data_IF_053797188144
#
_entry.id   IF_053797188144
#
_cell.length_a   1.000
_cell.length_b   1.000
_cell.length_c   1.000
_cell.angle_alpha   90.00
_cell.angle_beta   90.00
_cell.angle_gamma   90.00
#
_symmetry.space_group_name_H-M   'P 1'
#
loop_
_entity.id
_entity.type
_entity.pdbx_description
1 polymer ?
#
# COMPACT_ATOMS: atom_id res chain seq x y z
N UNK A 1 85.36 -31.95 0.54
CA UNK A 1 85.88 -33.61 0.82
C UNK A 1 87.30 -33.27 0.01
N UNK A 2 88.04 -34.22 0.96
CA UNK A 2 89.32 -34.19 0.82
C UNK A 2 89.64 -35.35 -0.02
N UNK A 3 90.69 -35.09 -1.22
CA UNK A 3 91.36 -35.17 -2.21
C UNK A 3 91.64 -36.81 -1.77
N UNK A 4 92.91 -36.76 -0.70
CA UNK A 4 93.08 -37.82 -0.24
C UNK A 4 92.33 -38.99 0.46
N UNK A 5 91.18 -38.68 1.34
CA UNK A 5 90.25 -39.60 1.44
C UNK A 5 89.53 -40.31 0.21
N UNK A 6 89.50 -39.76 -0.90
CA UNK A 6 88.78 -40.33 -2.23
C UNK A 6 89.79 -41.00 -2.55
N UNK A 7 91.02 -41.05 -2.93
CA UNK A 7 92.45 -41.67 -3.68
C UNK A 7 92.86 -42.87 -2.16
N UNK A 8 92.33 -42.91 -1.39
CA UNK A 8 92.72 -43.88 -0.31
C UNK A 8 91.16 -45.25 -0.55
N UNK A 9 90.16 -44.54 -0.87
CA UNK A 9 88.99 -45.30 -1.14
C UNK A 9 89.25 -46.13 -2.47
N UNK A 10 89.59 -45.21 -3.61
CA UNK A 10 90.02 -45.58 -4.35
C UNK A 10 91.10 -47.18 -4.88
N UNK A 11 92.03 -47.34 -3.92
CA UNK A 11 92.60 -48.17 -3.91
C UNK A 11 92.44 -49.65 -3.07
N UNK A 12 91.84 -48.96 -1.93
CA UNK A 12 90.84 -50.17 -1.27
C UNK A 12 89.79 -50.98 -2.42
N UNK A 13 88.96 -50.59 -3.33
CA UNK A 13 88.36 -50.54 -4.44
C UNK A 13 89.27 -51.86 -5.02
N UNK A 14 90.38 -51.45 -5.85
CA UNK A 14 90.91 -52.06 -6.92
C UNK A 14 91.87 -52.94 -5.96
N UNK A 15 91.85 -53.16 -4.51
CA UNK A 15 92.88 -54.57 -3.91
C UNK A 15 91.66 -55.52 -3.91
N UNK A 16 90.78 -55.82 -4.43
CA UNK A 16 89.41 -56.68 -4.36
C UNK A 16 89.16 -56.85 -2.42
N UNK A 17 89.96 -57.08 -1.40
CA UNK A 17 89.69 -56.86 -0.28
C UNK A 17 88.59 -56.95 0.51
N UNK A 18 87.75 -55.80 -0.20
CA UNK A 18 85.99 -55.48 0.18
C UNK A 18 85.69 -56.54 -0.44
N UNK A 19 85.26 -57.50 -1.42
CA UNK A 19 84.47 -58.36 -2.23
C UNK A 19 84.93 -59.89 -0.69
N UNK A 20 85.79 -60.35 -0.43
CA UNK A 20 86.46 -61.62 0.61
C UNK A 20 85.50 -61.11 1.50
N UNK A 21 85.15 -59.82 2.14
CA UNK A 21 84.48 -60.00 3.56
C UNK A 21 83.83 -60.14 3.88
N UNK A 22 82.92 -61.06 4.36
CA UNK A 22 81.68 -61.40 4.67
C UNK A 22 80.92 -60.24 5.04
N UNK A 23 81.64 -59.49 6.08
CA UNK A 23 80.95 -58.57 6.94
C UNK A 23 80.07 -57.28 6.13
N UNK A 24 80.68 -57.03 5.17
CA UNK A 24 80.77 -56.07 4.09
C UNK A 24 79.23 -56.37 3.76
N UNK A 25 79.00 -57.62 3.61
CA UNK A 25 78.06 -57.62 2.34
C UNK A 25 76.84 -57.72 3.42
N UNK A 26 76.99 -58.42 4.78
CA UNK A 26 76.17 -58.21 6.13
C UNK A 26 75.89 -56.59 6.23
N UNK A 27 76.59 -56.08 6.14
CA UNK A 27 76.83 -54.17 6.51
C UNK A 27 75.83 -53.29 5.26
N UNK A 28 75.64 -54.05 4.23
CA UNK A 28 75.27 -53.59 3.09
C UNK A 28 73.70 -53.62 2.71
N UNK A 29 73.37 -55.12 3.54
CA UNK A 29 72.43 -55.67 2.98
C UNK A 29 71.65 -55.17 4.39
N UNK A 30 72.03 -54.76 5.83
CA UNK A 30 71.65 -54.11 6.35
C UNK A 30 71.29 -52.68 6.23
N UNK A 31 72.50 -51.73 5.73
CA UNK A 31 72.61 -50.40 5.14
C UNK A 31 70.96 -50.66 3.86
N UNK A 32 70.54 -51.48 2.88
CA UNK A 32 70.10 -51.61 2.08
C UNK A 32 68.48 -51.63 3.16
N UNK A 33 68.65 -52.51 4.08
CA UNK A 33 66.79 -52.69 4.89
C UNK A 33 66.70 -51.48 5.79
N UNK A 34 67.50 -50.78 6.13
CA UNK A 34 67.55 -49.39 7.05
C UNK A 34 67.01 -48.47 5.95
N UNK A 35 67.41 -48.64 4.81
CA UNK A 35 67.03 -47.45 3.38
C UNK A 35 65.47 -48.07 3.39
N UNK A 36 64.84 -49.17 2.85
CA UNK A 36 63.74 -49.71 2.76
C UNK A 36 62.96 -49.16 3.60
N UNK A 37 63.23 -49.50 5.01
CA UNK A 37 62.17 -48.88 6.37
C UNK A 37 62.09 -47.44 6.10
N UNK A 38 63.00 -46.89 6.06
CA UNK A 38 63.44 -45.31 6.10
C UNK A 38 62.01 -44.53 4.84
N UNK A 39 62.30 -45.47 3.71
CA UNK A 39 61.42 -45.15 2.46
C UNK A 39 60.51 -45.48 2.43
N UNK A 40 59.76 -46.68 3.12
CA UNK A 40 58.44 -46.94 3.44
C UNK A 40 58.20 -45.91 4.56
N UNK A 41 58.25 -46.03 5.74
CA UNK A 41 58.07 -44.50 6.65
C UNK A 41 57.79 -42.95 6.07
N UNK A 42 58.74 -42.48 5.34
CA UNK A 42 58.46 -41.95 4.32
C UNK A 42 57.06 -41.34 3.40
N UNK A 43 56.78 -42.66 2.70
CA UNK A 43 56.16 -42.91 1.79
C UNK A 43 54.34 -42.74 2.65
N UNK A 44 54.67 -43.42 3.88
CA UNK A 44 53.72 -43.71 4.73
C UNK A 44 52.99 -42.72 5.47
N UNK A 45 54.33 -42.06 6.04
CA UNK A 45 53.98 -40.66 6.34
C UNK A 45 53.09 -39.29 5.48
N UNK A 46 53.98 -38.85 4.46
CA UNK A 46 53.79 -37.88 3.67
C UNK A 46 52.79 -38.75 2.65
N UNK A 47 51.97 -39.42 2.55
CA UNK A 47 50.67 -40.49 2.23
C UNK A 47 49.76 -39.90 3.28
N UNK A 48 49.49 -39.98 4.53
CA UNK A 48 48.91 -40.06 5.37
C UNK A 48 48.90 -38.42 6.01
N UNK A 49 49.51 -37.47 6.26
CA UNK A 49 49.56 -36.37 5.84
C UNK A 49 49.04 -35.62 4.80
N UNK A 50 49.23 -35.90 3.18
CA UNK A 50 48.74 -35.37 2.48
C UNK A 50 47.42 -35.69 2.39
N UNK A 51 46.90 -37.17 2.50
CA UNK A 51 45.17 -37.39 2.52
C UNK A 51 44.72 -36.52 3.77
N UNK A 52 45.25 -36.18 5.03
CA UNK A 52 44.83 -35.22 6.22
C UNK A 52 44.50 -34.11 5.52
N UNK A 53 45.42 -33.61 4.90
CA UNK A 53 45.36 -32.00 3.93
C UNK A 53 44.74 -32.01 3.13
N UNK A 54 44.16 -32.83 2.42
CA UNK A 54 43.26 -32.87 1.23
C UNK A 54 41.55 -33.59 1.40
N UNK A 55 41.84 -33.91 2.84
CA UNK A 55 40.32 -34.00 3.61
C UNK A 55 39.62 -32.50 4.45
N UNK A 56 41.15 -32.41 4.82
CA UNK A 56 40.74 -30.87 5.58
C UNK A 56 40.37 -29.44 4.12
N UNK A 57 41.16 -29.58 3.08
CA UNK A 57 40.75 -29.13 2.11
C UNK A 57 39.31 -29.18 1.52
N UNK A 58 39.44 -30.47 1.40
CA UNK A 58 37.60 -30.72 1.32
C UNK A 58 36.95 -30.37 2.07
N UNK A 59 36.72 -30.18 3.39
CA UNK A 59 36.12 -30.15 4.47
C UNK A 59 35.51 -28.14 4.31
N UNK A 60 36.15 -27.84 4.07
CA UNK A 60 36.77 -25.97 3.89
C UNK A 60 35.65 -25.95 2.77
N UNK A 61 36.14 -26.41 1.53
CA UNK A 61 34.92 -26.33 0.19
C UNK A 61 33.94 -26.55 0.64
N UNK A 62 33.75 -28.04 1.42
CA UNK A 62 31.95 -28.05 1.68
C UNK A 62 31.25 -26.88 2.46
N UNK A 63 31.91 -26.33 3.81
CA UNK A 63 31.73 -25.66 4.81
C UNK A 63 31.11 -24.29 3.47
N UNK A 64 31.98 -24.17 2.68
CA UNK A 64 32.23 -22.77 1.73
C UNK A 64 30.55 -23.02 1.10
N UNK A 65 30.57 -23.99 0.42
CA UNK A 65 28.99 -24.34 -0.20
C UNK A 65 28.02 -24.41 0.26
N UNK A 66 28.06 -24.69 1.71
CA UNK A 66 27.04 -25.14 2.63
C UNK A 66 26.44 -23.40 3.25
N UNK A 67 27.59 -23.00 3.45
CA UNK A 67 27.76 -21.67 3.61
C UNK A 67 26.76 -20.42 2.52
N UNK A 68 27.29 -20.61 0.96
CA UNK A 68 27.01 -19.93 0.19
C UNK A 68 25.19 -20.27 -0.01
N UNK A 69 24.92 -21.83 -0.11
CA UNK A 69 23.60 -21.99 -0.17
C UNK A 69 23.06 -21.66 0.89
N UNK A 70 22.99 -21.65 1.89
CA UNK A 70 22.65 -20.99 3.18
C UNK A 70 21.97 -19.62 3.18
N UNK A 71 23.16 -18.70 2.67
CA UNK A 71 22.74 -16.93 2.41
C UNK A 71 22.01 -16.93 0.82
N UNK A 72 22.23 -17.55 0.31
CA UNK A 72 21.64 -18.04 -1.10
C UNK A 72 20.01 -18.21 -1.08
N UNK A 73 19.88 -19.63 -0.14
CA UNK A 73 18.48 -19.58 0.58
C UNK A 73 17.76 -18.67 1.49
N UNK A 74 18.32 -17.68 2.24
CA UNK A 74 17.85 -17.02 2.88
C UNK A 74 17.36 -15.37 2.02
N UNK A 75 18.65 -15.09 1.34
CA UNK A 75 18.38 -14.04 0.46
C UNK A 75 16.88 -14.75 -0.17
N UNK A 76 16.99 -15.26 -1.16
CA UNK A 76 15.45 -15.82 -1.50
C UNK A 76 14.44 -15.94 -0.32
N UNK A 77 14.06 -16.57 0.53
CA UNK A 77 13.00 -16.23 1.42
C UNK A 77 12.73 -14.89 1.79
N UNK A 78 13.53 -13.98 2.18
CA UNK A 78 14.00 -13.02 2.40
C UNK A 78 13.24 -11.75 1.10
N UNK A 79 13.28 -11.88 -0.31
CA UNK A 79 12.93 -11.57 -1.21
C UNK A 79 11.44 -11.73 -1.00
N UNK A 80 10.97 -13.31 -1.26
CA UNK A 80 9.81 -13.87 -1.57
C UNK A 80 9.16 -12.84 -0.24
N UNK A 81 9.22 -13.30 1.11
CA UNK A 81 8.77 -12.46 2.21
C UNK A 81 8.49 -11.07 2.25
N UNK A 82 9.38 -10.58 1.45
CA UNK A 82 8.93 -8.63 1.02
C UNK A 82 8.12 -8.58 -0.01
N UNK A 83 8.27 -9.41 -1.16
CA UNK A 83 7.00 -9.21 -2.10
C UNK A 83 5.85 -9.31 -1.26
N UNK A 84 5.47 -11.01 -0.88
CA UNK A 84 4.30 -10.98 -0.16
C UNK A 84 3.79 -10.26 0.86
N UNK A 85 5.00 -9.55 1.88
CA UNK A 85 4.51 -8.37 2.69
C UNK A 85 3.92 -6.93 1.73
N UNK A 86 4.85 -7.00 0.68
CA UNK A 86 4.24 -5.27 -0.09
C UNK A 86 2.79 -6.36 -0.67
N UNK A 87 2.77 -6.95 -1.29
CA UNK A 87 1.49 -7.50 -1.73
C UNK A 87 0.01 -7.13 -0.78
N UNK A 88 0.39 -7.88 0.48
CA UNK A 88 -0.84 -7.65 1.12
C UNK A 88 -0.72 -6.10 1.94
N UNK A 89 0.39 -5.12 1.81
CA UNK A 89 0.30 -4.10 2.35
C UNK A 89 -0.74 -3.14 1.43
N UNK A 90 -0.18 -3.66 0.34
CA UNK A 90 -1.07 -2.69 -1.02
C UNK A 90 -2.35 -3.06 -1.31
N UNK A 91 -2.72 -4.17 -0.62
CA UNK A 91 -4.43 -4.78 -0.82
C UNK A 91 -4.89 -4.36 0.51
N UNK A 92 -4.15 -3.86 1.51
CA UNK A 92 -5.08 -3.20 2.63
C UNK A 92 -5.38 -1.75 2.71
N UNK A 93 -3.90 -1.33 2.18
CA UNK A 93 -4.33 0.19 1.92
C UNK A 93 -5.49 0.60 0.71
N UNK A 94 -5.11 -0.14 -0.04
CA UNK A 94 -6.76 -0.54 -1.23
C UNK A 94 -7.86 -0.53 -0.61
N UNK A 95 -7.58 -1.08 0.11
CA UNK A 95 -9.18 -1.73 0.79
C UNK A 95 -9.79 -0.47 1.89
N UNK A 96 -8.40 0.05 2.52
CA UNK A 96 -8.92 1.16 3.62
C UNK A 96 -9.15 2.09 2.95
N UNK A 97 -8.64 2.56 1.66
CA UNK A 97 -9.13 3.59 1.26
C UNK A 97 -10.80 3.17 0.06
N UNK A 98 -11.20 2.30 0.11
CA UNK A 98 -12.12 2.09 -0.43
C UNK A 98 -13.60 2.52 0.33
N UNK A 99 -13.02 1.94 1.30
CA UNK A 99 -14.20 2.08 2.41
C UNK A 99 -14.01 3.57 2.67
N UNK A 100 -13.04 4.39 3.15
CA UNK A 100 -12.99 6.00 2.87
C UNK A 100 -13.75 6.42 1.89
N UNK A 101 -13.56 6.32 0.24
CA UNK A 101 -14.61 6.50 -0.65
C UNK A 101 -15.82 6.65 -0.80
N UNK A 102 -16.27 5.09 -0.20
CA UNK A 102 -17.38 5.10 0.27
C UNK A 102 -18.56 6.12 1.14
N UNK A 103 -17.48 6.19 2.41
CA UNK A 103 -17.74 6.87 3.77
C UNK A 103 -17.95 8.42 3.41
N UNK A 104 -17.18 8.80 1.84
CA UNK A 104 -17.28 9.90 1.71
C UNK A 104 -18.85 10.77 0.59
N UNK A 105 -18.63 9.18 0.23
CA UNK A 105 -19.83 9.54 -1.18
C UNK A 105 -21.35 9.67 -0.29
N UNK A 106 -21.31 8.88 1.13
CA UNK A 106 -22.52 8.79 1.94
C UNK A 106 -22.29 10.27 2.35
N UNK A 107 -21.22 10.55 2.99
CA UNK A 107 -21.17 12.08 3.39
C UNK A 107 -21.71 13.31 2.60
N UNK A 108 -21.38 13.31 1.16
CA UNK A 108 -21.48 13.78 0.24
C UNK A 108 -23.29 13.88 -0.13
N UNK A 109 -24.28 12.97 0.25
CA UNK A 109 -25.31 12.82 0.00
C UNK A 109 -26.09 13.21 1.33
N UNK A 110 -25.66 13.32 2.57
CA UNK A 110 -25.81 13.32 3.75
C UNK A 110 -26.48 15.56 3.76
N UNK A 111 -24.40 15.72 3.41
CA UNK A 111 -24.45 17.49 3.11
C UNK A 111 -25.15 18.14 1.80
N UNK A 112 -25.56 17.21 0.73
CA UNK A 112 -26.43 17.84 -0.06
C UNK A 112 -28.23 17.70 0.45
N UNK A 113 -28.58 16.80 1.15
CA UNK A 113 -29.75 16.50 1.68
C UNK A 113 -30.19 18.08 2.35
N UNK A 114 -28.73 17.91 3.64
CA UNK A 114 -29.01 19.49 4.56
C UNK A 114 -28.94 20.89 3.67
N UNK A 115 -28.20 20.55 2.57
CA UNK A 115 -28.49 21.90 1.03
C UNK A 115 -29.93 22.28 0.92
N UNK A 116 -30.35 20.78 0.94
CA UNK A 116 -32.03 21.39 0.02
C UNK A 116 -32.94 21.55 1.24
N UNK A 117 -32.49 21.13 2.87
CA UNK A 117 -33.26 21.88 3.99
C UNK A 117 -33.26 22.84 4.63
N UNK A 118 -31.84 23.90 5.21
CA UNK A 118 -31.50 24.50 5.71
C UNK A 118 -31.69 26.15 5.10
N UNK A 119 -31.57 26.61 3.83
CA UNK A 119 -32.47 27.77 3.02
C UNK A 119 -33.90 28.18 4.07
N UNK A 120 -34.23 27.50 4.34
CA UNK A 120 -35.99 27.06 4.45
C UNK A 120 -35.94 27.99 6.33
N UNK A 121 -34.85 27.27 7.06
CA UNK A 121 -35.09 26.78 8.71
C UNK A 121 -34.20 28.52 9.21
N UNK A 122 -33.08 29.01 8.73
CA UNK A 122 -32.33 29.99 9.59
C UNK A 122 -32.00 30.93 8.79
N UNK A 123 -31.86 32.22 9.34
CA UNK A 123 -31.26 33.40 8.78
C UNK A 123 -29.71 33.31 8.38
N UNK A 124 -28.96 32.21 9.12
CA UNK A 124 -27.34 31.81 9.18
C UNK A 124 -27.38 30.74 8.58
N UNK A 125 -26.73 30.84 7.10
CA UNK A 125 -26.19 29.76 6.64
C UNK A 125 -24.61 29.52 6.93
N UNK A 126 -24.52 28.32 7.74
CA UNK A 126 -22.93 28.41 8.09
C UNK A 126 -22.51 27.72 6.88
N UNK A 127 -21.29 28.14 5.91
CA UNK A 127 -20.89 27.11 4.83
C UNK A 127 -20.46 26.19 5.43
N UNK A 128 -20.70 25.00 5.26
CA UNK A 128 -20.01 23.30 5.83
C UNK A 128 -19.16 23.12 4.34
N UNK A 129 -18.02 22.87 4.81
CA UNK A 129 -17.07 22.74 3.24
C UNK A 129 -17.82 21.58 2.97
N UNK A 130 -17.87 21.12 1.62
CA UNK A 130 -18.19 20.25 0.66
C UNK A 130 -17.16 19.23 1.04
N UNK A 131 -17.90 17.97 0.69
CA UNK A 131 -17.00 16.17 0.87
C UNK A 131 -16.96 15.91 -0.41
N UNK A 132 -17.25 16.44 -1.35
CA UNK A 132 -17.47 15.98 -2.79
C UNK A 132 -15.51 16.57 -3.09
N UNK A 133 -14.86 17.01 -2.49
CA UNK A 133 -13.45 17.46 -2.99
C UNK A 133 -12.62 16.42 -2.55
N UNK A 134 -13.12 15.97 -1.52
CA UNK A 134 -12.14 14.45 -0.44
C UNK A 134 -12.29 13.61 -1.27
N UNK A 135 -13.26 13.24 -2.06
CA UNK A 135 -14.07 11.86 -2.89
C UNK A 135 -13.39 12.24 -4.02
N UNK A 136 -13.29 13.27 -5.09
CA UNK A 136 -12.64 13.77 -6.05
C UNK A 136 -10.62 12.90 -6.22
N UNK A 137 -10.31 13.93 -4.79
CA UNK A 137 -9.26 13.62 -4.61
C UNK A 137 -9.01 12.00 -4.31
N UNK A 138 -9.67 11.50 -3.46
CA UNK A 138 -9.21 9.92 -3.23
C UNK A 138 -9.24 8.97 -4.31
N UNK A 139 -10.11 9.51 -5.35
CA UNK A 139 -10.34 8.88 -6.60
C UNK A 139 -9.31 9.13 -7.58
N UNK A 140 -8.75 10.02 -7.89
CA UNK A 140 -7.32 10.37 -8.30
C UNK A 140 -6.57 10.13 -8.46
N UNK A 141 -6.48 10.01 -7.08
CA UNK A 141 -4.66 9.56 -5.98
C UNK A 141 -4.91 7.56 -5.99
N UNK A 142 -6.02 7.09 -5.54
CA UNK A 142 -5.66 6.05 -5.33
C UNK A 142 -6.55 4.88 -6.62
N UNK A 143 -7.90 5.07 -7.38
CA UNK A 143 -8.29 4.59 -8.02
C UNK A 143 -8.82 5.09 -9.38
N UNK A 144 -8.03 5.10 -10.15
CA UNK A 144 -7.91 5.29 -11.92
C UNK A 144 -9.29 4.73 -12.34
N UNK A 145 -9.37 3.33 -11.96
CA UNK A 145 -10.52 2.76 -12.59
C UNK A 145 -12.03 3.32 -11.91
N UNK A 146 -11.77 4.21 -11.46
CA UNK A 146 -13.29 4.86 -10.67
C UNK A 146 -13.64 6.41 -11.14
N UNK A 147 -12.36 6.73 -12.37
CA UNK A 147 -12.51 8.00 -12.78
C UNK A 147 -13.23 8.18 -13.08
N UNK A 148 -14.28 7.35 -14.32
CA UNK A 148 -15.11 7.38 -15.34
C UNK A 148 -16.50 7.63 -14.45
N UNK A 149 -16.99 7.00 -13.65
CA UNK A 149 -17.85 6.81 -12.66
C UNK A 149 -18.00 8.07 -11.70
N UNK A 150 -16.58 8.11 -11.17
CA UNK A 150 -16.57 9.56 -10.49
C UNK A 150 -16.66 10.73 -10.70
N UNK A 151 -16.10 10.86 -12.19
CA UNK A 151 -16.43 12.11 -12.53
C UNK A 151 -18.30 12.32 -13.13
N UNK A 152 -18.78 11.43 -13.33
CA UNK A 152 -20.21 11.72 -13.84
C UNK A 152 -21.17 11.70 -12.64
N UNK A 153 -20.91 11.00 -11.31
CA UNK A 153 -21.21 11.57 -10.34
C UNK A 153 -20.60 12.82 -9.97
N UNK A 154 -19.84 13.37 -10.20
CA UNK A 154 -19.13 14.56 -9.60
C UNK A 154 -19.99 16.01 -10.64
N UNK A 155 -20.28 15.44 -12.19
CA UNK A 155 -20.75 16.64 -12.39
C UNK A 155 -22.51 16.83 -11.93
N UNK A 156 -22.87 15.43 -11.85
CA UNK A 156 -24.34 15.65 -11.26
C UNK A 156 -24.12 16.07 -9.81
N UNK A 157 -23.38 15.92 -9.18
CA UNK A 157 -23.37 17.03 -7.69
C UNK A 157 -22.92 18.55 -7.90
N UNK A 158 -22.38 18.91 -9.62
CA UNK A 158 -22.03 19.91 -9.38
C UNK A 158 -23.56 20.66 -10.12
N UNK A 159 -24.39 20.28 -11.22
CA UNK A 159 -25.08 20.44 -11.63
C UNK A 159 -26.77 20.71 -10.56
N UNK A 160 -26.72 19.75 -9.89
CA UNK A 160 -28.14 19.74 -8.48
C UNK A 160 -27.44 21.33 -7.61
N UNK A 161 -26.13 21.34 -7.57
CA UNK A 161 -25.68 22.72 -6.58
C UNK A 161 -25.55 23.95 -7.15
N UNK A 162 -25.32 23.83 -8.23
CA UNK A 162 -26.00 25.13 -9.68
C UNK A 162 -27.63 25.42 -9.27
N UNK A 163 -27.95 24.58 -8.97
CA UNK A 163 -29.67 24.71 -9.52
C UNK A 163 -30.04 25.05 -7.93
N UNK A 164 -29.38 24.48 -7.04
CA UNK A 164 -30.12 24.63 -5.69
C UNK A 164 -29.38 26.24 -5.61
N UNK A 165 -28.37 26.80 -5.97
CA UNK A 165 -27.86 28.41 -5.81
C UNK A 165 -28.45 28.79 -6.37
N UNK A 166 -28.76 28.85 -7.70
CA UNK A 166 -29.97 29.44 -8.54
C UNK A 166 -31.22 29.67 -8.28
N UNK A 167 -31.61 28.88 -7.70
CA UNK A 167 -33.47 29.03 -7.36
C UNK A 167 -33.48 29.25 -5.88
N UNK A 168 -32.45 29.26 -5.15
CA UNK A 168 -32.40 29.53 -3.21
C UNK A 168 -32.66 31.24 -3.32
N UNK A 169 -32.38 32.37 -3.91
CA UNK A 169 -32.53 33.52 -3.68
C UNK A 169 -33.41 34.10 -3.73
N UNK A 170 -34.69 34.00 -5.08
CA UNK A 170 -36.39 34.01 -4.73
C UNK A 170 -36.84 33.62 -3.40
N UNK A 171 -36.59 32.34 -2.98
CA UNK A 171 -36.93 31.94 -1.52
C UNK A 171 -36.81 32.25 -0.47
N UNK A 172 -35.35 32.45 -0.42
CA UNK A 172 -34.97 33.48 0.86
C UNK A 172 -35.24 35.08 1.33
N UNK A 173 -36.12 35.38 -0.25
CA UNK A 173 -36.43 37.10 -0.23
C UNK A 173 -37.73 37.07 0.29
N UNK A 174 -38.67 36.14 -0.41
CA UNK A 174 -40.03 35.96 0.47
C UNK A 174 -39.86 35.42 1.78
N UNK A 175 -38.76 34.75 2.27
CA UNK A 175 -39.34 34.31 3.43
C UNK A 175 -38.56 35.21 4.06
N UNK A 176 -37.74 36.11 4.10
CA UNK A 176 -37.45 37.16 4.58
C UNK A 176 -38.10 38.16 4.57
N UNK A 177 -38.98 38.55 3.54
CA UNK A 177 -40.38 39.46 3.60
C UNK A 177 -41.49 38.91 4.49
N UNK A 178 -41.80 37.40 4.44
CA UNK A 178 -42.80 37.00 5.70
C UNK A 178 -42.15 37.36 6.98
N UNK A 179 -41.06 37.25 7.59
CA UNK A 179 -40.38 37.52 8.60
C UNK A 179 -40.65 38.61 8.76
N UNK A 180 -40.46 40.00 8.62
CA UNK A 180 -40.29 41.15 8.88
C UNK A 180 -41.70 41.41 8.80
N UNK A 181 -43.25 40.83 7.65
CA UNK A 181 -44.28 41.09 8.21
C UNK A 181 -44.46 40.64 9.56
N UNK A 182 -44.31 39.21 10.12
CA UNK A 182 -44.57 38.63 11.15
C UNK A 182 -44.34 39.80 13.04
N UNK A 183 -43.05 40.11 12.31
CA UNK A 183 -42.19 41.49 13.67
C UNK A 183 -43.04 42.58 13.42
N UNK A 184 -43.55 43.16 12.62
CA UNK A 184 -44.15 44.33 12.43
C UNK A 184 -45.60 43.82 12.54
N UNK A 185 -46.14 43.02 12.33
CA UNK A 185 -47.58 42.21 13.70
C UNK A 185 -47.32 42.51 15.10
N UNK A 186 -46.36 41.94 15.32
CA UNK A 186 -46.37 41.53 16.97
C UNK A 186 -45.83 43.14 17.15
N UNK A 187 -45.28 43.81 16.94
CA UNK A 187 -44.65 45.45 16.83
C UNK A 187 -46.05 46.43 17.34
N UNK A 188 -46.99 46.03 16.19
CA UNK A 188 -48.40 46.87 15.86
C UNK A 188 -49.53 45.84 16.97
N UNK A 189 -49.43 45.43 17.35
CA UNK A 189 -49.99 44.28 18.01
C UNK A 189 -49.96 45.07 19.55
N UNK A 190 -48.98 45.75 19.38
CA UNK A 190 -48.32 46.29 21.46
C UNK A 190 -48.99 48.07 21.32
N UNK A 191 -49.67 48.48 20.30
CA UNK A 191 -49.84 49.98 19.85
C UNK A 191 -51.50 50.12 20.24
N UNK A 192 -51.75 51.50 21.01
CA UNK A 192 -52.75 51.40 21.89
C UNK A 192 -54.23 51.80 20.55
N UNK A 193 -54.22 51.55 19.59
CA UNK A 193 -54.94 51.39 18.54
C UNK A 193 -54.53 50.72 17.17
N UNK A 194 -54.61 49.36 17.00
CA UNK A 194 -53.65 48.58 16.66
C UNK A 194 -54.78 48.32 15.07
N UNK A 195 -55.94 48.25 15.35
CA UNK A 195 -57.05 47.31 14.70
C UNK A 195 -56.87 47.58 12.80
N UNK A 196 -57.01 48.45 12.37
CA UNK A 196 -56.72 48.74 10.64
C UNK A 196 -55.56 48.61 10.33
N UNK A 197 -54.62 48.93 11.13
CA UNK A 197 -52.98 48.22 10.59
C UNK A 197 -52.51 46.83 10.80
N UNK A 198 -53.25 46.60 11.87
CA UNK A 198 -53.01 44.97 11.83
C UNK A 198 -53.75 43.77 10.89
N UNK A 199 -55.16 44.75 10.50
CA UNK A 199 -55.70 44.16 9.32
C UNK A 199 -55.00 43.50 8.06
N UNK A 200 -54.24 45.27 7.67
CA UNK A 200 -53.76 44.88 6.58
C UNK A 200 -52.35 44.56 6.51
N UNK A 201 -51.91 44.37 7.55
CA UNK A 201 -50.40 43.46 7.70
C UNK A 201 -50.93 41.85 7.19
N UNK A 202 -51.83 41.53 7.87
CA UNK A 202 -52.22 40.43 8.04
C UNK A 202 -52.74 39.74 6.86
N UNK A 203 -53.67 41.04 5.81
CA UNK A 203 -53.26 40.26 4.59
C UNK A 203 -52.31 40.37 3.70
N UNK A 204 -51.19 41.32 3.67
CA UNK A 204 -49.75 41.37 3.29
C UNK A 204 -49.26 40.07 3.39
N UNK A 205 -49.27 39.52 4.91
CA UNK A 205 -48.50 38.32 5.75
C UNK A 205 -49.47 37.24 4.54
N UNK A 206 -50.41 36.90 4.43
CA UNK A 206 -51.40 35.82 3.70
C UNK A 206 -50.67 35.76 2.33
N UNK A 207 -50.82 36.95 1.35
CA UNK A 207 -49.82 37.13 0.27
C UNK A 207 -48.68 36.50 0.32
N UNK A 208 -47.54 37.17 0.88
CA UNK A 208 -46.72 36.73 1.21
C UNK A 208 -46.28 35.14 1.40
N UNK A 209 -46.86 34.82 1.93
CA UNK A 209 -46.91 32.89 2.76
C UNK A 209 -47.18 32.38 1.41
N UNK A 210 -48.57 33.02 0.61
CA UNK A 210 -48.98 32.24 -0.56
C UNK A 210 -47.63 32.12 -1.70
N UNK A 211 -47.07 33.40 -1.65
CA UNK A 211 -46.29 33.50 -2.93
C UNK A 211 -44.73 32.62 -2.40
N UNK A 212 -44.51 32.33 -1.03
CA UNK A 212 -43.10 31.88 -0.70
C UNK A 212 -43.76 30.51 -0.48
N UNK A 213 -45.12 30.02 -0.36
CA UNK A 213 -45.32 28.34 -0.63
C UNK A 213 -45.17 27.86 -2.02
N UNK A 214 -45.34 29.25 -3.08
CA UNK A 214 -45.59 28.50 -4.28
C UNK A 214 -44.25 28.14 -4.89
N UNK A 215 -43.45 29.71 -4.80
CA UNK A 215 -41.90 29.67 -4.74
C UNK A 215 -41.15 28.52 -4.46
N UNK A 216 -41.21 27.85 -3.27
CA UNK A 216 -40.63 26.45 -2.53
C UNK A 216 -41.16 25.67 -3.40
N UNK A 217 -42.35 25.20 -3.40
CA UNK A 217 -43.12 24.43 -4.30
C UNK A 217 -42.13 24.07 -5.78
N UNK A 218 -42.02 25.31 -6.52
CA UNK A 218 -41.30 25.32 -7.82
C UNK A 218 -39.52 24.91 -7.47
N UNK A 219 -39.37 25.32 -6.99
CA UNK A 219 -37.48 24.76 -5.86
C UNK A 219 -37.64 23.56 -6.16
N UNK A 220 -38.35 22.80 -5.35
CA UNK A 220 -38.76 21.47 -4.96
C UNK A 220 -38.79 20.73 -6.47
N UNK A 221 -39.89 20.93 -7.12
CA UNK A 221 -40.27 20.92 -8.36
C UNK A 221 -39.10 20.44 -8.84
N UNK A 222 -38.20 21.48 -9.28
CA UNK A 222 -37.00 21.45 -10.03
C UNK A 222 -35.83 21.25 -10.00
N UNK A 223 -35.63 20.13 -8.31
CA UNK A 223 -35.02 19.60 -7.60
C UNK A 223 -35.02 18.09 -8.10
N UNK A 224 -36.45 17.66 -7.94
CA UNK A 224 -36.86 16.51 -8.16
C UNK A 224 -35.86 15.39 -9.03
N UNK A 225 -36.04 16.27 -10.43
CA UNK A 225 -35.44 15.18 -12.11
C UNK A 225 -33.80 15.43 -11.46
N UNK A 226 -32.77 16.34 -10.67
CA UNK A 226 -32.01 16.64 -10.39
C UNK A 226 -31.59 15.39 -9.45
N UNK A 227 -32.13 15.48 -8.26
CA UNK A 227 -31.96 14.59 -7.52
C UNK A 227 -32.35 13.24 -8.16
N UNK A 228 -32.87 12.67 -8.76
CA UNK A 228 -33.14 11.33 -9.11
C UNK A 228 -31.79 11.14 -10.46
N UNK A 229 -31.45 11.70 -11.17
CA UNK A 229 -30.09 11.73 -12.13
C UNK A 229 -28.97 11.62 -10.82
N UNK A 230 -28.92 12.19 -9.76
CA UNK A 230 -27.82 12.02 -8.96
C UNK A 230 -27.79 10.94 -8.09
N UNK A 231 -29.32 10.31 -7.64
CA UNK A 231 -29.31 9.15 -6.79
C UNK A 231 -28.97 7.70 -7.98
N UNK A 232 -29.49 7.63 -9.07
CA UNK A 232 -28.88 7.12 -10.07
C UNK A 232 -27.72 6.80 -10.27
N UNK A 233 -26.88 8.16 -10.49
CA UNK A 233 -25.57 7.84 -10.85
C UNK A 233 -24.42 7.44 -10.01
N UNK A 234 -25.12 7.90 -8.10
CA UNK A 234 -24.20 7.55 -6.93
C UNK A 234 -24.85 5.96 -6.94
N UNK A 235 -25.72 5.30 -7.23
CA UNK A 235 -25.90 4.40 -7.03
C UNK A 235 -25.29 3.25 -8.94
N UNK A 236 -24.38 4.04 -9.93
CA UNK A 236 -24.25 3.47 -10.90
C UNK A 236 -22.25 3.65 -10.15
N UNK A 237 -22.12 4.63 -9.52
CA UNK A 237 -20.85 5.09 -8.92
C UNK A 237 -20.32 3.79 -7.53
N UNK A 238 -21.92 3.35 -6.68
CA UNK A 238 -21.44 2.76 -5.57
C UNK A 238 -21.21 1.29 -6.37
N UNK A 239 -21.97 0.79 -7.32
CA UNK A 239 -21.99 -0.45 -8.15
C UNK A 239 -20.46 -0.46 -8.41
N UNK A 240 -19.83 0.11 -9.01
CA UNK A 240 -18.06 0.22 -9.23
C UNK A 240 -17.55 0.40 -8.41
N UNK A 241 -18.14 1.22 -7.34
CA UNK A 241 -16.92 0.43 -5.61
C UNK A 241 -16.76 -0.64 -5.39
N UNK A 242 -17.73 -1.14 -5.09
CA UNK A 242 -18.20 -2.72 -4.98
C UNK A 242 -17.33 -3.64 -6.06
N UNK A 243 -17.62 -3.47 -6.91
CA UNK A 243 -16.97 -4.27 -8.45
C UNK A 243 -15.25 -4.44 -7.62
N UNK A 244 -15.00 -3.05 -8.26
CA UNK A 244 -13.23 -2.60 -7.39
C UNK A 244 -13.32 -3.69 -6.12
N UNK A 245 -13.91 -3.18 -5.07
CA UNK A 245 -13.60 -3.92 -3.61
C UNK A 245 -13.85 -5.56 -3.72
N UNK A 246 -14.69 -5.63 -4.86
CA UNK A 246 -14.82 -7.75 -4.98
C UNK A 246 -13.36 -7.99 -5.56
N UNK A 247 -12.67 -7.09 -6.44
CA UNK A 247 -11.75 -7.76 -7.00
C UNK A 247 -10.39 -7.51 -5.84
N UNK A 248 -10.28 -6.54 -5.14
CA UNK A 248 -9.22 -6.89 -3.93
C UNK A 248 -9.38 -7.93 -2.60
N UNK A 249 -10.46 -8.35 -2.28
CA UNK A 249 -11.01 -9.24 -1.81
C UNK A 249 -10.87 -10.50 -2.18
N UNK A 250 -10.94 -10.71 -3.53
CA UNK A 250 -10.91 -11.88 -4.14
C UNK A 250 -9.69 -12.55 -4.01
N UNK A 251 -9.03 -13.46 -3.35
CA UNK A 251 -7.75 -14.08 -3.32
C UNK A 251 -7.53 -14.49 -4.67
N UNK A 252 -6.19 -14.05 -5.35
CA UNK A 252 -6.14 -14.54 -7.06
C UNK A 252 -5.43 -15.37 -6.91
N UNK A 253 -6.82 -16.12 -7.35
CA UNK A 253 -6.46 -17.85 -7.51
C UNK A 253 -5.32 -18.08 -8.67
N UNK A 254 -4.51 -16.46 -9.38
CA UNK A 254 -3.41 -16.79 -9.91
C UNK A 254 -2.09 -17.60 -9.37
N UNK A 255 -2.08 -17.55 -8.37
CA UNK A 255 -0.66 -18.23 -7.51
C UNK A 255 -0.72 -19.44 -6.35
N UNK A 256 -1.79 -20.25 -7.47
CA UNK A 256 -1.40 -22.10 -7.37
C UNK A 256 0.26 -22.51 -8.25
N UNK A 257 0.84 -22.51 -7.12
CA UNK A 257 2.30 -23.04 -8.63
C UNK A 257 1.88 -24.52 -9.01
#
# INVERSE_FOLDING_TARGET
MNEAALAELARLIVQKELFGNVWFYITLIALAGVGAMFSSFIRSYGGEQGKFKAIQENFDEVKHQLAQTTFTAKTVEMALAHSDWSVREYKTLRREKLEEVMLTLYATRSWLARQMTAPHETVSFEPADSPIDKLDMLVTLYFPELQTPGADFFLAHQAMIVAILGNIAPVRELNLRREMLKTQIETASNLANPQPTVQELLAALDVASNEYIAARRAFQDSLIPLYRDLQQRSAGFSTAIKAVMSEVITPSAANSP
#
